data_IF_086305620740
#
_entry.id   IF_086305620740
#
_cell.length_a   1.000
_cell.length_b   1.000
_cell.length_c   1.000
_cell.angle_alpha   90.00
_cell.angle_beta   90.00
_cell.angle_gamma   90.00
#
_symmetry.space_group_name_H-M   'P 1'
#
loop_
_entity.id
_entity.type
_entity.pdbx_description
1 polymer ?
#
# COMPACT_ATOMS: atom_id res chain seq x y z
N UNK A 1 1.44 -18.28 33.82
CA UNK A 1 0.96 -17.38 32.60
C UNK A 1 -0.01 -18.23 31.70
N UNK A 2 -1.35 -17.76 31.72
CA UNK A 2 -2.34 -18.27 30.51
C UNK A 2 -1.55 -18.47 29.04
N UNK A 3 -1.18 -19.06 28.41
CA UNK A 3 -0.77 -19.19 27.19
C UNK A 3 -2.39 -18.75 26.21
N UNK A 4 -2.79 -17.62 26.26
CA UNK A 4 -3.63 -17.01 25.12
C UNK A 4 -3.47 -17.60 23.68
N UNK A 5 -3.70 -19.26 23.45
CA UNK A 5 -4.21 -19.30 22.31
C UNK A 5 -4.14 -18.63 21.10
N UNK A 6 -3.80 -17.26 20.58
CA UNK A 6 -4.27 -16.60 19.69
C UNK A 6 -4.76 -17.31 18.39
N UNK A 7 -5.87 -17.13 17.95
CA UNK A 7 -6.64 -17.71 16.89
C UNK A 7 -6.90 -16.78 15.79
N UNK A 8 -5.93 -16.74 14.49
CA UNK A 8 -5.25 -16.29 14.03
C UNK A 8 -6.37 -15.94 13.10
N UNK A 9 -7.42 -16.91 12.67
CA UNK A 9 -8.48 -16.71 11.83
C UNK A 9 -10.37 -15.79 12.52
N UNK A 10 -9.48 -15.43 13.88
CA UNK A 10 -11.00 -14.42 14.00
C UNK A 10 -10.58 -13.04 14.49
N UNK A 11 -9.24 -12.90 14.13
CA UNK A 11 -8.40 -11.96 13.99
C UNK A 11 -8.21 -11.07 13.46
N UNK A 12 -8.35 -9.45 13.18
CA UNK A 12 -8.65 -8.91 14.28
C UNK A 12 -10.11 -8.85 14.84
N UNK A 13 -10.68 -8.49 16.02
CA UNK A 13 -11.88 -8.43 16.48
C UNK A 13 -12.20 -7.21 16.03
N UNK A 14 -13.69 -6.95 16.54
CA UNK A 14 -14.37 -6.24 15.96
C UNK A 14 -13.87 -4.81 16.18
N UNK A 15 -13.05 -4.46 16.96
CA UNK A 15 -12.56 -3.13 17.51
C UNK A 15 -10.90 -2.96 16.98
N UNK A 16 -11.02 -3.56 15.80
CA UNK A 16 -9.40 -3.77 15.03
C UNK A 16 -8.36 -4.09 16.03
N UNK A 17 -8.78 -4.82 17.04
CA UNK A 17 -7.44 -5.64 17.84
C UNK A 17 -6.80 -7.18 17.72
N UNK A 18 -5.69 -7.21 17.95
CA UNK A 18 -5.06 -8.46 17.40
C UNK A 18 -4.90 -8.95 19.48
N UNK A 19 -5.86 -9.25 20.38
CA UNK A 19 -5.51 -9.66 21.57
C UNK A 19 -5.11 -7.76 22.62
N UNK A 20 -3.91 -7.82 22.98
CA UNK A 20 -3.55 -7.10 23.64
C UNK A 20 -3.60 -5.63 22.17
N UNK A 21 -3.45 -5.86 21.13
CA UNK A 21 -2.92 -4.99 20.09
C UNK A 21 -3.69 -4.49 19.26
N UNK A 22 -3.14 -3.75 18.37
CA UNK A 22 -3.99 -3.30 17.11
C UNK A 22 -5.25 -2.07 17.62
N UNK A 23 -6.06 -1.75 16.93
CA UNK A 23 -7.28 -0.55 17.57
C UNK A 23 -6.72 0.32 16.68
N UNK A 24 -7.58 2.05 16.94
CA UNK A 24 -7.80 2.52 16.19
C UNK A 24 -7.32 3.87 16.70
N UNK A 25 -5.95 4.53 16.50
CA UNK A 25 -5.02 5.44 17.11
C UNK A 25 -4.95 6.66 16.40
N UNK A 26 -6.05 7.16 16.02
CA UNK A 26 -5.87 8.27 15.02
C UNK A 26 -6.81 9.67 15.52
N UNK A 27 -6.72 10.89 14.68
CA UNK A 27 -7.69 12.22 15.24
C UNK A 27 -9.12 11.73 15.35
N UNK A 28 -9.81 12.41 16.15
CA UNK A 28 -11.28 11.99 15.91
C UNK A 28 -11.92 12.28 14.90
N UNK A 29 -11.55 13.52 14.35
CA UNK A 29 -11.81 13.83 12.68
C UNK A 29 -11.53 12.43 11.45
N UNK A 30 -10.73 11.78 11.43
CA UNK A 30 -10.31 10.62 10.76
C UNK A 30 -11.45 9.19 11.00
N UNK A 31 -12.15 8.93 12.76
CA UNK A 31 -12.61 8.10 12.85
C UNK A 31 -13.79 7.78 11.96
N UNK A 32 -14.90 8.56 11.38
CA UNK A 32 -15.43 8.62 10.49
C UNK A 32 -15.29 7.77 9.17
N UNK A 33 -14.31 8.50 8.84
CA UNK A 33 -13.65 7.56 7.64
C UNK A 33 -13.03 6.48 7.49
N UNK A 34 -12.40 5.98 8.68
CA UNK A 34 -12.18 4.38 9.14
C UNK A 34 -13.08 3.70 9.42
N UNK A 35 -14.09 4.22 10.36
CA UNK A 35 -15.39 3.40 10.08
C UNK A 35 -16.31 2.94 8.61
N UNK A 36 -15.83 4.15 7.98
CA UNK A 36 -16.47 3.95 6.46
C UNK A 36 -15.76 3.28 5.46
N UNK A 37 -14.74 3.16 6.02
CA UNK A 37 -13.75 2.38 5.40
C UNK A 37 -13.71 1.26 5.54
N UNK A 38 -13.66 0.43 7.06
CA UNK A 38 -13.90 -0.88 7.07
C UNK A 38 -15.38 -1.54 7.18
N UNK A 39 -16.58 -0.74 7.36
CA UNK A 39 -17.49 -0.95 6.75
C UNK A 39 -17.69 -1.12 5.53
N UNK A 40 -17.15 -0.78 4.54
CA UNK A 40 -16.87 -0.73 2.76
C UNK A 40 -16.17 -1.88 2.94
N UNK A 41 -14.85 -2.32 3.02
CA UNK A 41 -13.97 -3.22 3.26
C UNK A 41 -15.02 -4.92 3.44
N UNK A 42 -15.55 -4.33 4.93
CA UNK A 42 -16.35 -6.07 5.33
C UNK A 42 -17.27 -6.21 4.45
N UNK A 43 -18.13 -5.43 3.50
CA UNK A 43 -18.94 -5.82 2.55
C UNK A 43 -18.83 -6.39 1.24
N UNK A 44 -17.32 -5.90 0.85
CA UNK A 44 -16.17 -6.25 -0.34
C UNK A 44 -15.80 -7.15 -0.57
N UNK A 45 -14.79 -7.56 0.89
CA UNK A 45 -13.79 -8.83 0.58
C UNK A 45 -14.03 -10.22 0.47
N UNK A 46 -15.26 -10.16 0.27
CA UNK A 46 -16.00 -11.59 0.27
C UNK A 46 -16.60 -11.40 -1.48
N UNK A 47 -16.73 -10.27 -1.96
CA UNK A 47 -17.54 -9.89 -2.99
C UNK A 47 -16.48 -10.81 -4.69
N UNK A 48 -17.38 -11.55 -4.99
CA UNK A 48 -16.37 -11.97 -6.61
C UNK A 48 -16.16 -11.27 -7.61
N UNK A 49 -16.90 -10.25 -7.87
CA UNK A 49 -16.39 -9.27 -8.39
C UNK A 49 -14.91 -8.76 -8.11
N UNK A 50 -15.40 -8.20 -6.83
CA UNK A 50 -14.17 -7.28 -6.43
C UNK A 50 -12.63 -8.42 -6.31
N UNK A 51 -13.05 -9.80 -5.95
CA UNK A 51 -11.79 -10.54 -6.26
C UNK A 51 -11.49 -10.63 -7.38
N UNK A 52 -12.31 -10.73 -8.40
CA UNK A 52 -11.73 -11.22 -9.74
C UNK A 52 -11.14 -10.02 -10.65
N UNK A 53 -11.76 -8.82 -10.25
CA UNK A 53 -11.33 -7.56 -10.59
C UNK A 53 -9.63 -6.98 -9.88
N UNK A 54 -9.56 -7.07 -8.66
CA UNK A 54 -8.09 -7.69 -7.97
C UNK A 54 -7.22 -8.77 -8.64
N UNK A 55 -7.53 -9.99 -8.92
CA UNK A 55 -6.99 -10.89 -9.41
C UNK A 55 -6.74 -10.57 -10.35
N UNK A 56 -7.55 -10.28 -11.39
CA UNK A 56 -7.33 -9.84 -13.08
C UNK A 56 -5.93 -8.74 -13.18
N UNK A 57 -6.24 -7.59 -11.99
CA UNK A 57 -5.21 -6.55 -12.34
C UNK A 57 -3.76 -7.14 -11.89
N UNK A 58 -3.93 -8.20 -10.90
CA UNK A 58 -2.67 -8.62 -10.53
C UNK A 58 -1.94 -9.81 -11.41
N UNK A 59 -2.55 -10.57 -11.93
CA UNK A 59 -2.22 -11.29 -13.43
C UNK A 59 -1.75 -10.65 -14.51
N UNK A 60 -2.82 -9.63 -15.14
CA UNK A 60 -1.98 -9.08 -16.63
C UNK A 60 -1.62 -8.07 -16.35
N UNK A 61 -2.02 -6.95 -15.14
CA UNK A 61 -1.60 -5.61 -15.09
C UNK A 61 -0.03 -5.66 -14.40
N UNK A 62 0.29 -6.16 -12.94
CA UNK A 62 1.10 -6.31 -12.47
C UNK A 62 2.23 -7.89 -12.69
N UNK A 63 1.72 -8.74 -13.40
CA UNK A 63 2.97 -9.87 -13.83
C UNK A 63 2.69 -10.91 -12.59
N UNK A 64 1.62 -11.13 -11.98
CA UNK A 64 1.52 -12.10 -10.49
C UNK A 64 1.05 -13.09 -11.15
N UNK A 65 1.35 -14.25 -10.42
CA UNK A 65 2.57 -14.38 -9.94
C UNK A 65 4.18 -14.59 -10.28
N UNK A 66 5.45 -13.73 -9.32
CA UNK A 66 6.22 -13.87 -9.96
C UNK A 66 7.72 -14.64 -9.87
N UNK A 67 8.10 -15.04 -11.10
CA UNK A 67 9.05 -16.19 -10.91
C UNK A 67 9.98 -16.29 -9.40
N UNK A 68 9.80 -17.34 -9.46
CA UNK A 68 11.46 -18.10 -7.95
C UNK A 68 12.39 -18.60 -8.86
N UNK A 69 13.47 -17.85 -8.66
CA UNK A 69 14.50 -17.79 -9.73
C UNK A 69 16.08 -18.76 -9.06
N UNK A 70 16.27 -20.27 -9.33
CA UNK A 70 17.76 -20.88 -8.68
C UNK A 70 18.79 -19.27 -9.49
N UNK A 71 19.62 -19.06 -8.09
CA UNK A 71 20.97 -18.43 -8.44
C UNK A 71 21.72 -19.75 -8.66
N UNK A 72 21.83 -20.48 -9.62
CA UNK A 72 22.93 -21.65 -9.09
C UNK A 72 24.24 -21.39 -9.20
N UNK A 73 24.81 -19.99 -9.81
CA UNK A 73 26.34 -19.74 -9.97
C UNK A 73 26.68 -19.45 -8.36
N UNK A 74 25.53 -18.43 -7.95
CA UNK A 74 25.89 -17.51 -6.79
C UNK A 74 25.57 -18.40 -5.54
N UNK A 75 24.59 -19.80 -5.83
CA UNK A 75 24.65 -20.89 -4.70
C UNK A 75 26.08 -21.91 -4.67
N UNK A 76 26.13 -22.24 -5.90
CA UNK A 76 27.66 -22.62 -5.76
C UNK A 76 28.84 -22.03 -5.31
N UNK A 77 29.16 -20.91 -5.72
CA UNK A 77 30.12 -19.90 -5.13
C UNK A 77 30.40 -19.48 -3.65
N UNK A 78 28.86 -19.69 -3.68
CA UNK A 78 29.09 -19.66 -2.27
C UNK A 78 29.26 -21.20 -1.00
N UNK A 79 28.53 -22.20 -2.03
CA UNK A 79 28.61 -23.33 -1.16
C UNK A 79 27.47 -23.50 0.18
N UNK A 80 26.84 -24.51 0.25
CA UNK A 80 26.10 -24.81 1.20
C UNK A 80 24.53 -25.26 0.87
N UNK A 81 23.62 -23.88 1.01
CA UNK A 81 22.20 -23.96 0.72
C UNK A 81 22.16 -23.47 -0.77
N UNK A 82 21.45 -23.72 -1.07
CA UNK A 82 20.88 -23.05 -2.35
C UNK A 82 19.60 -22.06 -2.54
N UNK A 83 20.09 -21.32 -2.63
CA UNK A 83 19.73 -19.17 -2.98
C UNK A 83 18.79 -19.16 -4.27
N UNK A 84 17.69 -19.33 -3.73
CA UNK A 84 16.42 -18.78 -4.67
C UNK A 84 16.21 -17.14 -4.59
N UNK A 85 15.89 -16.61 -5.69
CA UNK A 85 15.64 -15.08 -5.89
C UNK A 85 14.14 -15.09 -6.31
N UNK A 86 13.42 -14.80 -5.25
CA UNK A 86 11.53 -14.56 -5.87
C UNK A 86 11.56 -13.01 -6.28
N UNK A 87 11.33 -12.77 -7.57
CA UNK A 87 11.84 -11.35 -8.82
C UNK A 87 10.53 -11.30 -9.00
N UNK A 88 10.70 -9.64 -7.52
CA UNK A 88 9.75 -9.14 -7.17
C UNK A 88 9.80 -7.67 -8.30
N UNK A 89 11.19 -7.53 -8.56
CA UNK A 89 11.67 -6.98 -9.85
C UNK A 89 10.90 -7.01 -11.31
N UNK A 90 10.49 -7.89 -11.47
CA UNK A 90 9.93 -8.53 -12.47
C UNK A 90 8.31 -7.67 -12.44
N UNK A 91 7.79 -7.80 -11.14
CA UNK A 91 6.45 -7.02 -10.69
C UNK A 91 6.04 -5.46 -12.00
N UNK A 92 5.17 -5.46 -12.28
CA UNK A 92 5.13 -4.04 -12.50
C UNK A 92 5.45 -2.97 -11.76
N UNK A 93 5.88 -1.92 -12.44
CA UNK A 93 6.84 -0.96 -11.51
C UNK A 93 8.21 -1.41 -10.73
N UNK A 94 8.62 -2.47 -11.08
CA UNK A 94 9.97 -3.10 -10.50
C UNK A 94 9.78 -3.11 -8.84
N UNK A 95 8.66 -3.68 -8.52
CA UNK A 95 8.98 -3.93 -6.64
C UNK A 95 7.47 -4.05 -6.56
N UNK A 96 7.78 -5.18 -5.31
CA UNK A 96 6.13 -5.27 -4.55
C UNK A 96 5.33 -4.30 -4.05
N UNK A 97 5.04 -3.46 -4.19
CA UNK A 97 4.62 -2.36 -4.08
C UNK A 97 3.24 -2.17 -4.56
N UNK A 98 3.19 -2.16 -6.02
CA UNK A 98 2.33 -2.18 -6.84
C UNK A 98 0.87 -3.37 -6.66
N UNK A 99 1.14 -4.15 -5.83
CA UNK A 99 0.38 -5.57 -4.82
C UNK A 99 -0.39 -4.43 -3.64
N UNK A 100 0.04 -4.13 -2.92
CA UNK A 100 -0.58 -3.26 -2.09
C UNK A 100 -1.82 -2.07 -2.85
N UNK A 101 -0.87 -1.25 -3.90
CA UNK A 101 -1.55 -0.11 -4.55
C UNK A 101 -2.75 -0.31 -5.50
N UNK A 102 -2.91 -1.63 -5.65
CA UNK A 102 -4.03 -2.51 -6.80
C UNK A 102 -5.30 -2.39 -5.93
N UNK A 103 -5.49 -2.88 -4.69
CA UNK A 103 -6.36 -3.30 -3.91
C UNK A 103 -7.07 -2.23 -3.05
N UNK A 104 -6.08 -1.39 -2.28
CA UNK A 104 -6.23 -0.04 -2.05
C UNK A 104 -7.03 0.47 -3.14
N UNK A 105 -6.52 1.07 -4.17
CA UNK A 105 -7.05 2.09 -5.62
C UNK A 105 -8.14 1.00 -6.05
N UNK A 106 -8.91 -0.02 -6.11
CA UNK A 106 -9.84 -0.28 -6.03
C UNK A 106 -11.06 -0.27 -5.22
N UNK A 107 -10.47 -0.18 -4.08
CA UNK A 107 -11.44 0.52 -2.63
C UNK A 107 -11.64 1.28 -2.67
N UNK A 108 -11.08 2.14 -3.03
CA UNK A 108 -10.75 3.63 -2.74
C UNK A 108 -11.85 3.97 -4.20
N UNK A 109 -11.91 3.61 -5.34
CA UNK A 109 -13.29 3.97 -6.09
C UNK A 109 -14.05 3.69 -5.65
N UNK A 110 -14.44 2.33 -5.10
CA UNK A 110 -15.53 1.69 -4.80
C UNK A 110 -16.08 2.73 -3.80
N UNK A 111 -15.25 3.67 -3.05
CA UNK A 111 -15.85 4.49 -2.36
C UNK A 111 -16.48 5.51 -2.76
N UNK A 112 -16.20 6.01 -3.93
CA UNK A 112 -16.26 7.13 -4.51
C UNK A 112 -15.56 8.02 -4.35
N UNK A 113 -14.34 7.85 -3.93
CA UNK A 113 -13.00 9.32 -4.58
C UNK A 113 -12.72 9.29 -4.92
N UNK A 114 -12.34 10.92 -5.06
CA UNK A 114 -11.86 11.01 -6.40
C UNK A 114 -10.30 11.31 -6.76
N UNK A 115 -9.62 11.77 -5.34
CA UNK A 115 -8.21 12.30 -4.87
C UNK A 115 -7.68 10.65 -4.21
N UNK A 116 -6.95 10.89 -4.16
CA UNK A 116 -5.43 9.66 -3.77
C UNK A 116 -4.39 10.57 -3.45
N UNK A 117 -4.00 10.14 -2.56
CA UNK A 117 -2.54 10.67 -1.30
C UNK A 117 -1.54 9.62 -1.22
N UNK A 118 -0.52 9.65 -0.80
CA UNK A 118 0.02 8.49 -0.61
C UNK A 118 1.72 9.48 -0.13
N UNK A 119 2.83 8.60 0.76
CA UNK A 119 3.67 8.87 1.12
C UNK A 119 4.65 8.35 0.02
N UNK A 120 5.85 8.83 0.02
CA UNK A 120 7.16 7.96 -0.07
C UNK A 120 8.45 8.39 0.02
N UNK A 121 9.31 7.67 0.93
CA UNK A 121 10.82 8.11 1.00
C UNK A 121 12.06 7.49 -0.27
N UNK A 122 12.04 6.00 -0.52
CA UNK A 122 12.59 5.59 -1.43
C UNK A 122 11.96 5.83 -3.35
N UNK A 123 10.60 6.35 -3.52
CA UNK A 123 10.20 6.16 -4.46
C UNK A 123 9.10 5.37 -4.89
N UNK A 124 9.21 4.23 -4.31
CA UNK A 124 8.85 2.64 -4.94
C UNK A 124 7.09 3.06 -4.72
N UNK A 125 6.89 3.19 -3.60
CA UNK A 125 5.50 3.55 -3.52
C UNK A 125 4.54 3.94 -4.11
N UNK A 126 5.09 5.44 -4.09
CA UNK A 126 4.58 6.96 -5.30
C UNK A 126 4.35 6.54 -6.63
N UNK A 127 5.47 6.15 -7.18
CA UNK A 127 5.90 5.41 -8.30
C UNK A 127 4.60 3.92 -8.78
N UNK A 128 3.98 3.36 -7.55
CA UNK A 128 3.16 1.97 -7.70
C UNK A 128 1.81 3.02 -7.71
N UNK A 129 1.56 4.18 -6.83
CA UNK A 129 0.33 4.45 -6.62
C UNK A 129 0.33 5.16 -7.66
N UNK A 130 0.95 6.39 -8.09
CA UNK A 130 1.03 7.22 -9.50
C UNK A 130 0.54 5.98 -10.43
N UNK A 131 0.88 4.84 -11.12
CA UNK A 131 0.25 3.84 -12.01
C UNK A 131 -0.99 3.43 -11.79
N UNK A 132 -1.06 2.99 -10.63
CA UNK A 132 -2.52 2.90 -10.25
C UNK A 132 -3.50 3.74 -10.41
N UNK A 133 -3.22 4.62 -10.02
CA UNK A 133 -4.65 6.18 -10.41
C UNK A 133 -4.15 6.13 -11.82
N UNK A 134 -3.24 6.42 -12.52
CA UNK A 134 -2.93 6.77 -13.64
C UNK A 134 -4.27 5.42 -14.38
N UNK A 135 -4.24 4.41 -14.46
CA UNK A 135 -4.57 3.36 -14.65
C UNK A 135 -6.35 3.06 -14.15
N UNK A 136 -6.62 3.75 -13.48
CA UNK A 136 -8.24 4.18 -12.86
C UNK A 136 -8.71 5.14 -12.67
N UNK A 137 -7.76 6.05 -13.72
CA UNK A 137 -8.49 7.72 -13.79
C UNK A 137 -8.71 8.52 -12.66
N UNK A 138 -7.93 8.18 -11.59
CA UNK A 138 -7.95 8.90 -10.12
C UNK A 138 -6.51 9.78 -10.43
N UNK A 139 -7.30 11.40 -9.49
CA UNK A 139 -5.76 12.27 -8.84
C UNK A 139 -5.40 11.75 -8.36
N UNK A 140 -4.16 12.00 -8.47
CA UNK A 140 -2.70 11.25 -7.40
C UNK A 140 -1.83 12.75 -6.94
N UNK A 141 -1.78 12.98 -5.52
CA UNK A 141 -1.04 13.20 -5.04
C UNK A 141 0.07 12.72 -4.25
N UNK A 142 1.61 13.03 -4.47
CA UNK A 142 2.62 11.91 -3.39
C UNK A 142 3.42 13.05 -2.47
N UNK A 143 3.49 13.03 -1.63
CA UNK A 143 3.85 13.50 -0.55
C UNK A 143 5.70 12.83 -0.52
N UNK A 144 6.56 13.36 -0.72
CA UNK A 144 8.67 12.68 -0.52
C UNK A 144 8.81 14.15 -0.16
N UNK A 145 10.21 13.51 1.14
CA UNK A 145 10.87 14.58 1.97
C UNK A 145 11.46 15.46 0.50
N UNK A 146 12.06 16.64 0.92
CA UNK A 146 12.92 17.56 0.01
C UNK A 146 14.38 16.38 -0.32
N UNK A 147 14.92 16.28 0.56
CA UNK A 147 16.06 15.69 0.76
C UNK A 147 15.77 13.95 -0.28
N UNK A 148 14.49 13.28 0.16
CA UNK A 148 14.07 12.13 -0.70
C UNK A 148 14.21 12.39 -2.40
N UNK A 149 13.62 13.85 -2.67
CA UNK A 149 13.13 14.19 -4.20
C UNK A 149 14.38 14.26 -5.12
N UNK A 150 15.36 14.41 -4.14
CA UNK A 150 16.73 14.73 -5.22
C UNK A 150 17.70 13.39 -5.26
N UNK A 151 17.49 12.59 -3.92
CA UNK A 151 17.96 11.58 -3.71
C UNK A 151 17.33 11.03 -4.87
N UNK A 152 16.36 10.41 -5.06
CA UNK A 152 15.16 9.58 -5.82
C UNK A 152 14.83 9.73 -7.05
N UNK A 153 15.80 11.28 -7.72
CA UNK A 153 15.39 12.16 -8.63
C UNK A 153 14.41 11.06 -10.21
N UNK A 154 15.27 10.05 -10.20
CA UNK A 154 14.53 8.63 -11.52
C UNK A 154 13.60 8.69 -11.05
N UNK A 155 12.78 8.28 -9.97
CA UNK A 155 11.83 7.60 -9.34
C UNK A 155 10.23 8.92 -9.44
N UNK A 156 11.36 10.65 -8.73
CA UNK A 156 10.20 11.42 -8.97
C UNK A 156 10.04 11.49 -10.43
N UNK A 157 10.67 11.47 -11.70
CA UNK A 157 10.74 11.44 -13.09
C UNK A 157 9.70 10.20 -13.86
N UNK A 158 9.27 8.96 -13.34
CA UNK A 158 8.76 8.26 -13.45
C UNK A 158 6.96 8.62 -12.90
N UNK A 159 7.34 8.75 -12.11
CA UNK A 159 5.39 9.71 -11.42
C UNK A 159 4.87 10.59 -12.25
N UNK A 160 6.27 11.62 -13.10
CA UNK A 160 5.45 12.45 -13.43
C UNK A 160 4.66 12.26 -14.91
N UNK A 161 5.26 11.45 -15.98
CA UNK A 161 4.63 11.15 -16.78
C UNK A 161 2.78 10.26 -17.13
N UNK A 162 3.08 9.58 -15.42
CA UNK A 162 1.81 9.03 -15.00
C UNK A 162 0.83 9.90 -14.62
N UNK A 163 1.10 11.17 -14.53
CA UNK A 163 0.14 12.29 -14.39
C UNK A 163 -0.20 12.88 -12.34
N UNK A 164 0.80 11.72 -11.82
CA UNK A 164 0.99 12.53 -10.60
C UNK A 164 1.54 13.49 -10.35
N UNK A 165 1.37 14.10 -9.24
CA UNK A 165 1.92 14.98 -8.46
C UNK A 165 2.62 15.52 -7.50
N UNK A 166 3.94 15.34 -7.18
CA UNK A 166 5.04 15.19 -6.19
C UNK A 166 5.27 16.59 -5.71
N UNK A 167 4.94 16.30 -3.79
CA UNK A 167 4.45 17.46 -3.52
C UNK A 167 6.36 17.58 -2.17
N UNK A 168 7.44 18.07 -2.81
CA UNK A 168 8.13 18.15 -1.81
C UNK A 168 7.97 18.54 -0.31
N UNK A 169 8.40 17.83 0.29
CA UNK A 169 8.06 18.44 2.11
C UNK A 169 9.61 18.47 2.55
N UNK A 170 9.16 19.98 2.60
CA UNK A 170 10.42 20.94 3.68
C UNK A 170 10.63 20.93 5.09
N UNK A 171 9.54 20.67 5.66
CA UNK A 171 9.75 20.58 6.96
C UNK A 171 10.62 19.28 7.80
N UNK A 172 10.92 19.00 8.84
CA UNK A 172 11.67 18.74 9.94
C UNK A 172 12.96 17.99 8.92
N UNK A 173 13.12 16.92 8.95
CA UNK A 173 14.49 16.07 8.40
C UNK A 173 14.56 15.59 6.82
N UNK A 174 13.07 16.35 6.20
CA UNK A 174 12.80 16.23 4.42
C UNK A 174 13.09 14.80 4.26
N UNK A 175 12.41 13.84 5.55
CA UNK A 175 12.45 12.68 4.41
C UNK A 175 10.80 11.82 5.18
N UNK A 176 11.30 10.78 4.74
CA UNK A 176 9.42 9.89 4.90
C UNK A 176 8.95 10.07 5.80
N UNK A 177 9.47 10.06 7.36
CA UNK A 177 8.68 10.64 8.72
C UNK A 177 7.76 11.91 8.00
N UNK A 178 8.48 13.07 7.62
CA UNK A 178 8.20 14.43 7.23
C UNK A 178 6.77 13.91 6.40
N UNK A 179 7.04 13.62 5.56
CA UNK A 179 6.01 12.98 4.25
C UNK A 179 5.57 12.20 4.88
N UNK A 180 5.26 11.40 5.34
CA UNK A 180 4.33 10.79 6.08
C UNK A 180 3.22 11.86 6.95
N UNK A 181 3.93 12.45 7.84
CA UNK A 181 2.78 13.44 8.61
C UNK A 181 2.18 14.52 7.89
N UNK A 182 2.82 15.07 6.36
CA UNK A 182 2.22 15.64 5.62
C UNK A 182 0.67 15.11 4.90
N UNK A 183 1.18 13.96 4.38
CA UNK A 183 -0.14 12.88 4.55
C UNK A 183 -1.03 13.20 4.89
N UNK A 184 -1.03 12.86 6.19
CA UNK A 184 -2.01 13.05 7.26
C UNK A 184 -2.55 14.22 7.39
N UNK A 185 -1.69 14.95 7.87
CA UNK A 185 -2.34 16.33 7.48
C UNK A 185 -3.64 16.80 6.27
N UNK A 186 -3.06 16.51 5.64
CA UNK A 186 -3.96 16.99 4.05
C UNK A 186 -4.96 15.93 4.15
N UNK A 187 -4.86 14.44 4.73
CA UNK A 187 -5.84 13.73 5.22
C UNK A 187 -6.96 13.80 5.78
N UNK A 188 -6.65 14.53 6.96
CA UNK A 188 -7.32 14.85 8.06
C UNK A 188 -8.50 15.93 7.02
N UNK A 189 -7.57 17.14 6.52
CA UNK A 189 -8.51 18.28 6.04
C UNK A 189 -9.41 17.94 4.86
N UNK A 190 -9.25 17.11 3.97
CA UNK A 190 -9.42 16.93 2.36
C UNK A 190 -10.31 15.19 2.62
N UNK A 191 -10.54 14.74 4.16
CA UNK A 191 -10.93 13.56 3.99
C UNK A 191 -12.04 12.66 3.61
N UNK A 192 -13.01 13.72 2.77
CA UNK A 192 -14.06 13.46 2.34
C UNK A 192 -14.33 13.04 0.60
N UNK A 193 -13.08 13.07 0.44
CA UNK A 193 -12.62 13.30 -1.23
C UNK A 193 -11.83 12.69 -1.63
N UNK A 194 -11.06 12.44 -0.59
CA UNK A 194 -9.15 11.74 -0.59
C UNK A 194 -9.37 10.45 0.29
N UNK A 195 -8.76 9.42 -0.86
CA UNK A 195 -7.98 8.77 -0.02
C UNK A 195 -6.49 8.25 0.43
N UNK A 196 -5.87 8.09 1.13
CA UNK A 196 -4.67 7.60 1.24
C UNK A 196 -4.29 6.21 1.48
N UNK A 197 -3.52 6.29 0.31
CA UNK A 197 -2.61 4.57 0.55
C UNK A 197 -1.37 4.71 0.84
N UNK A 198 -1.59 4.06 2.12
CA UNK A 198 -0.24 4.03 2.87
C UNK A 198 0.37 2.70 2.26
N UNK A 199 1.29 3.14 2.69
CA UNK A 199 3.03 2.11 2.09
C UNK A 199 3.52 1.19 2.76
N UNK A 200 2.91 1.70 4.07
CA UNK A 200 3.51 0.54 5.05
C UNK A 200 2.64 -0.09 6.03
N UNK A 201 3.23 -1.20 6.74
CA UNK A 201 2.04 -1.71 7.97
C UNK A 201 2.06 -0.58 9.20
N UNK A 202 2.24 0.36 9.19
CA UNK A 202 1.94 1.66 10.25
C UNK A 202 1.11 2.16 10.04
N UNK A 203 -0.23 1.55 9.45
CA UNK A 203 -1.49 2.15 9.50
C UNK A 203 -2.68 1.82 10.53
N UNK A 204 -3.18 3.32 10.91
CA UNK A 204 -4.14 3.51 11.92
C UNK A 204 -5.31 3.13 12.17
N UNK A 205 -5.72 2.08 10.92
CA UNK A 205 -6.19 1.16 11.99
C UNK A 205 -6.25 -0.45 10.82
N UNK A 206 -6.43 -1.92 11.17
CA UNK A 206 -6.46 -2.70 10.96
C UNK A 206 -6.56 -3.48 9.17
N UNK A 207 -8.00 -2.37 8.97
CA UNK A 207 -8.05 -2.62 7.63
C UNK A 207 -7.64 -1.87 6.60
N UNK A 208 -6.59 -0.90 6.81
CA UNK A 208 -5.57 -0.40 5.62
C UNK A 208 -4.58 -1.51 5.27
N UNK A 209 -4.15 -2.58 6.72
CA UNK A 209 -3.06 -3.86 6.44
C UNK A 209 -4.03 -4.65 5.64
N UNK A 210 -5.08 -5.35 5.83
CA UNK A 210 -5.49 -6.32 4.62
C UNK A 210 -6.32 -5.89 3.73
N UNK A 211 -6.01 -4.63 3.38
CA UNK A 211 -6.33 -4.00 1.19
C UNK A 211 -4.80 -4.15 0.93
N UNK A 212 -3.97 -4.17 1.91
CA UNK A 212 -2.69 -4.71 1.30
C UNK A 212 -2.91 -6.14 1.39
N UNK A 213 -2.70 -7.12 1.88
CA UNK A 213 -2.88 -8.26 2.32
C UNK A 213 -3.82 -9.17 1.43
N UNK A 214 -4.89 -8.72 0.67
CA UNK A 214 -6.00 -9.45 0.03
C UNK A 214 -5.27 -9.40 -1.51
N UNK A 215 -4.04 -8.87 -1.61
CA UNK A 215 -3.61 -8.88 -2.83
C UNK A 215 -2.55 -10.40 -2.73
N UNK A 216 -1.87 -10.65 -1.62
CA UNK A 216 -1.13 -11.77 -1.36
C UNK A 216 -2.07 -13.35 -0.89
N UNK A 217 -2.91 -12.97 -0.40
CA UNK A 217 -4.33 -14.67 -0.38
C UNK A 217 -4.50 -14.62 -1.73
N UNK A 218 -4.37 -14.02 -2.98
CA UNK A 218 -4.71 -14.67 -4.26
C UNK A 218 -3.78 -15.52 -4.83
N UNK A 219 -2.61 -15.62 -4.07
CA UNK A 219 -1.39 -16.79 -4.43
C UNK A 219 -1.35 -18.02 -3.53
N UNK A 220 -2.18 -18.21 -2.73
CA UNK A 220 -3.00 -19.71 -1.78
C UNK A 220 -3.83 -20.55 -1.97
#
# INVERSE_FOLDING_TARGET
MPKNKFNFNTLPDQNGRFGDYGGMFVSETLVPALNDLNDKYKKIKNNSSFKREVKNLLKNFVGRPTPLYLAERTSRDIGGAKIYLKREDLAHTGAHKINNTVGQAILAKLMGKKRIIAETGAGQHGVATATICALLGLKCEIYMGATDTFRQAINVQRMKPLGAKVIPVKSGSQTLKDALNEALRDWVTNVRDTFYIIGSVAGPHPCLLYTSDAADESDR
#
